data_IF_921974978364
#
_entry.id   IF_921974978364
#
_cell.length_a   1.000
_cell.length_b   1.000
_cell.length_c   1.000
_cell.angle_alpha   90.00
_cell.angle_beta   90.00
_cell.angle_gamma   90.00
#
_symmetry.space_group_name_H-M   'P 1'
#
loop_
_entity.id
_entity.type
_entity.pdbx_description
1 polymer ?
#
# COMPACT_ATOMS: atom_id res chain seq x y z
N UNK A 1 6.41 -31.52 2.77
CA UNK A 1 7.14 -30.58 3.46
C UNK A 1 8.67 -30.17 2.14
N UNK A 2 8.85 -28.85 2.10
CA UNK A 2 9.94 -28.66 1.91
C UNK A 2 10.99 -28.49 3.35
N UNK A 3 11.69 -28.60 3.18
CA UNK A 3 12.85 -28.77 4.42
C UNK A 3 12.95 -27.24 4.80
N UNK A 4 12.79 -27.07 6.17
CA UNK A 4 13.72 -25.56 6.57
C UNK A 4 15.20 -25.82 6.30
N UNK A 5 15.56 -25.22 5.66
CA UNK A 5 17.69 -24.98 5.30
C UNK A 5 17.49 -24.17 6.20
N UNK A 6 17.76 -24.53 7.66
CA UNK A 6 18.65 -24.24 9.02
C UNK A 6 19.85 -23.26 8.16
N UNK A 7 19.67 -22.18 8.16
CA UNK A 7 20.87 -21.09 7.91
C UNK A 7 21.07 -20.82 9.02
N UNK A 8 21.61 -21.45 9.74
CA UNK A 8 22.54 -21.01 11.24
C UNK A 8 23.37 -20.33 10.74
N UNK A 9 23.40 -18.70 10.94
CA UNK A 9 24.01 -17.52 10.91
C UNK A 9 24.44 -17.73 12.47
N UNK A 10 26.00 -18.49 12.51
CA UNK A 10 26.75 -18.18 13.63
C UNK A 10 26.65 -16.86 14.26
N UNK A 11 26.19 -17.02 15.72
CA UNK A 11 26.48 -15.98 16.64
C UNK A 11 26.91 -14.79 16.39
N UNK A 12 25.15 -13.61 15.68
CA UNK A 12 25.78 -12.72 14.69
C UNK A 12 24.90 -11.74 16.52
N UNK A 13 25.49 -10.66 16.70
CA UNK A 13 25.30 -10.08 18.13
C UNK A 13 23.95 -8.97 17.36
N UNK A 14 23.76 -9.14 16.29
CA UNK A 14 22.49 -7.81 14.92
C UNK A 14 21.47 -8.86 15.42
N UNK A 15 21.79 -10.47 15.43
CA UNK A 15 20.10 -11.20 15.40
C UNK A 15 19.80 -11.03 16.57
N UNK A 16 20.83 -10.60 18.01
CA UNK A 16 20.11 -10.99 19.61
C UNK A 16 19.74 -9.56 19.44
N UNK A 17 19.42 -8.23 19.19
CA UNK A 17 18.33 -7.55 19.75
C UNK A 17 17.12 -7.66 19.12
N UNK A 18 16.52 -7.52 19.77
CA UNK A 18 14.93 -8.01 19.98
C UNK A 18 14.30 -6.46 19.33
N UNK A 19 15.01 -5.37 19.00
CA UNK A 19 14.35 -4.56 18.36
C UNK A 19 14.82 -4.53 16.22
N UNK A 20 16.08 -5.47 15.96
CA UNK A 20 16.14 -5.64 14.57
C UNK A 20 15.15 -7.07 14.38
N UNK A 21 14.69 -7.92 15.25
CA UNK A 21 13.73 -9.01 15.07
C UNK A 21 12.31 -8.45 14.44
N UNK A 22 12.13 -7.39 15.29
CA UNK A 22 10.61 -6.92 15.69
C UNK A 22 10.95 -6.08 14.05
N UNK A 23 11.88 -5.45 13.57
CA UNK A 23 12.27 -3.97 12.30
C UNK A 23 11.94 -5.41 10.99
N UNK A 24 12.27 -6.87 11.25
CA UNK A 24 12.27 -7.90 10.30
C UNK A 24 10.93 -8.48 10.38
N UNK A 25 10.58 -8.92 11.35
CA UNK A 25 9.11 -9.36 11.50
C UNK A 25 7.86 -8.15 10.95
N UNK A 26 8.08 -7.35 11.10
CA UNK A 26 7.35 -6.03 10.28
C UNK A 26 7.45 -6.08 8.70
N UNK A 27 8.70 -6.29 8.06
CA UNK A 27 8.83 -6.27 6.80
C UNK A 27 8.19 -7.74 6.05
N UNK A 28 8.45 -8.73 6.96
CA UNK A 28 7.62 -9.83 6.69
C UNK A 28 6.26 -9.64 6.40
N UNK A 29 5.56 -9.84 7.58
CA UNK A 29 4.27 -9.11 7.73
C UNK A 29 3.91 -8.18 6.83
N UNK A 30 4.41 -7.11 6.10
CA UNK A 30 4.92 -6.33 4.99
C UNK A 30 4.36 -6.99 3.58
N UNK A 31 5.10 -8.07 3.69
CA UNK A 31 5.64 -8.67 2.39
C UNK A 31 4.02 -9.63 2.28
N UNK A 32 3.96 -10.60 3.43
CA UNK A 32 2.10 -11.23 3.62
C UNK A 32 1.26 -10.20 2.90
N UNK A 33 0.88 -9.15 3.52
CA UNK A 33 -0.37 -8.21 3.17
C UNK A 33 0.21 -7.74 1.71
N UNK A 34 1.25 -7.65 1.52
CA UNK A 34 1.04 -7.01 -0.26
C UNK A 34 0.76 -8.15 -0.90
N UNK A 35 1.33 -9.52 -0.84
CA UNK A 35 0.92 -10.88 -1.37
C UNK A 35 -0.58 -11.22 -1.94
N UNK A 36 -1.02 -10.75 -0.30
CA UNK A 36 -2.74 -11.28 -0.48
C UNK A 36 -3.44 -9.59 -1.02
N UNK A 37 -3.16 -8.75 -0.96
CA UNK A 37 -4.09 -7.64 -1.62
C UNK A 37 -3.67 -7.87 -2.99
N UNK A 38 -2.47 -8.36 -3.30
CA UNK A 38 -2.18 -8.31 -5.06
C UNK A 38 -3.26 -9.80 -5.70
N UNK A 39 -3.65 -10.62 -4.68
CA UNK A 39 -4.49 -11.97 -4.99
C UNK A 39 -6.02 -11.55 -5.27
N UNK A 40 -5.96 -10.48 -4.13
CA UNK A 40 -7.94 -10.05 -4.29
C UNK A 40 -8.02 -8.86 -5.30
N UNK A 41 -6.93 -8.36 -5.78
CA UNK A 41 -6.97 -7.22 -6.69
C UNK A 41 -7.23 -7.73 -7.95
N UNK A 42 -6.39 -8.94 -8.16
CA UNK A 42 -6.04 -9.49 -9.81
C UNK A 42 -7.04 -9.87 -9.95
N UNK A 43 -8.48 -10.38 -9.65
CA UNK A 43 -9.91 -10.42 -10.74
C UNK A 43 -9.95 -8.55 -10.96
N UNK A 44 -9.74 -7.87 -10.87
CA UNK A 44 -9.93 -6.07 -11.06
C UNK A 44 -9.00 -5.44 -12.04
N UNK A 45 -8.07 -6.87 -12.29
CA UNK A 45 -7.08 -6.46 -13.70
C UNK A 45 -6.24 -5.33 -13.19
N UNK A 46 -5.88 -4.99 -12.02
CA UNK A 46 -5.15 -3.83 -11.75
C UNK A 46 -3.81 -4.26 -11.12
N UNK A 47 -2.49 -4.03 -11.35
CA UNK A 47 -1.28 -4.09 -10.87
C UNK A 47 -1.12 -3.63 -9.96
N UNK A 48 -0.03 -4.29 -8.55
CA UNK A 48 0.23 -3.40 -7.32
C UNK A 48 0.58 -2.12 -7.80
N UNK A 49 1.13 -1.74 -8.65
CA UNK A 49 1.38 -0.30 -8.13
C UNK A 49 0.06 0.61 -9.26
N UNK A 50 -0.87 -0.11 -9.65
CA UNK A 50 -1.74 0.59 -10.31
C UNK A 50 -3.11 0.57 -9.11
N UNK A 51 -3.42 -0.52 -8.29
CA UNK A 51 -4.43 -0.47 -7.33
C UNK A 51 -3.72 0.36 -5.77
N UNK A 52 -2.70 0.16 -5.77
CA UNK A 52 -1.82 1.12 -4.80
C UNK A 52 -2.10 2.73 -4.73
N UNK A 53 -1.42 3.34 -6.59
CA UNK A 53 -2.25 4.60 -6.83
C UNK A 53 -3.77 4.69 -6.36
N UNK A 54 -4.09 3.66 -6.75
CA UNK A 54 -6.08 3.95 -6.62
C UNK A 54 -6.38 4.21 -5.36
N UNK A 55 -5.86 3.70 -4.26
CA UNK A 55 -6.16 3.69 -3.16
C UNK A 55 -5.81 5.05 -2.70
N UNK A 56 -4.86 6.07 -2.99
CA UNK A 56 -4.60 6.99 -2.56
C UNK A 56 -5.39 7.79 -3.35
N UNK A 57 -5.64 7.64 -4.53
CA UNK A 57 -6.36 8.58 -5.33
C UNK A 57 -7.89 8.95 -4.65
N UNK A 58 -7.98 7.96 -4.26
CA UNK A 58 -9.48 7.84 -3.30
C UNK A 58 -9.32 8.50 -2.03
N UNK A 59 -8.46 8.42 -1.58
CA UNK A 59 -8.13 8.38 0.02
C UNK A 59 -7.93 9.87 0.20
N UNK A 60 -6.58 10.39 -0.70
CA UNK A 60 -6.65 12.09 -0.69
C UNK A 60 -7.47 12.88 -1.34
N UNK A 61 -8.39 12.75 -2.13
CA UNK A 61 -9.44 13.61 -2.84
C UNK A 61 -8.58 14.53 -3.85
N UNK A 62 -8.33 13.41 -5.14
CA UNK A 62 -7.55 14.08 -6.52
C UNK A 62 -6.14 15.09 -6.01
N UNK A 63 -5.31 13.88 -5.34
CA UNK A 63 -4.01 14.48 -5.45
C UNK A 63 -3.34 14.87 -7.01
N UNK A 64 -2.49 15.43 -6.66
CA UNK A 64 -0.94 15.53 -7.73
C UNK A 64 -0.63 14.53 -8.31
N UNK A 65 0.13 14.30 -9.30
CA UNK A 65 1.54 13.66 -9.24
C UNK A 65 2.41 13.45 -8.69
N UNK A 66 2.95 14.73 -7.96
CA UNK A 66 4.07 14.82 -7.10
C UNK A 66 3.56 14.21 -5.78
N UNK A 67 2.53 14.27 -5.10
CA UNK A 67 1.88 13.80 -4.10
C UNK A 67 1.89 12.60 -4.20
N UNK A 68 1.47 12.04 -5.06
CA UNK A 68 1.41 10.33 -5.34
C UNK A 68 2.90 9.64 -5.55
N UNK A 69 3.63 10.59 -6.21
CA UNK A 69 5.19 10.47 -6.24
C UNK A 69 5.82 10.21 -5.06
N UNK A 70 5.77 11.12 -3.94
CA UNK A 70 6.25 10.98 -2.62
C UNK A 70 5.44 9.62 -1.49
N UNK A 71 4.26 9.61 -2.08
CA UNK A 71 3.49 8.69 -0.88
C UNK A 71 3.62 6.89 -1.49
N UNK A 72 3.79 6.93 -3.11
CA UNK A 72 4.26 5.75 -3.34
C UNK A 72 5.42 5.13 -3.26
N UNK A 73 6.45 6.44 -3.00
CA UNK A 73 7.90 6.54 -2.89
C UNK A 73 8.53 6.24 -4.51
N UNK A 74 8.18 6.82 -5.26
CA UNK A 74 8.89 6.22 -6.63
C UNK A 74 9.21 7.76 -7.61
N UNK A 75 10.12 7.81 -8.40
CA UNK A 75 10.46 8.20 -9.16
C UNK A 75 9.27 9.36 -10.08
N UNK A 76 9.37 10.77 -10.42
CA UNK A 76 8.15 11.25 -11.25
C UNK A 76 7.70 10.61 -12.68
N UNK A 77 8.95 10.48 -13.29
CA UNK A 77 8.52 9.31 -14.28
C UNK A 77 7.71 7.90 -14.39
N UNK A 78 8.09 7.60 -13.11
CA UNK A 78 7.53 5.97 -12.79
C UNK A 78 6.02 6.62 -12.61
N UNK A 79 5.92 7.62 -12.04
CA UNK A 79 4.30 7.66 -11.47
C UNK A 79 3.72 8.47 -12.78
N UNK A 80 4.43 9.47 -13.29
CA UNK A 80 3.71 9.40 -15.28
C UNK A 80 3.41 8.56 -15.40
N UNK A 81 4.11 7.48 -15.82
CA UNK A 81 3.98 6.31 -16.42
C UNK A 81 2.74 5.59 -16.20
N UNK A 82 2.52 5.35 -14.33
CA UNK A 82 1.67 4.73 -14.09
C UNK A 82 0.28 5.12 -14.13
N UNK A 83 0.12 6.71 -14.08
CA UNK A 83 -1.04 7.24 -14.12
C UNK A 83 -1.48 7.28 -15.66
N UNK A 84 -0.56 7.17 -16.81
CA UNK A 84 -1.04 6.93 -18.46
C UNK A 84 -1.32 5.93 -18.53
N UNK A 85 -0.91 4.99 -17.74
CA UNK A 85 -1.48 3.34 -17.70
C UNK A 85 -2.97 3.40 -17.03
N UNK A 86 -3.05 3.68 -16.24
CA UNK A 86 -4.36 4.62 -15.33
C UNK A 86 -5.39 5.05 -16.22
N UNK A 87 -5.19 5.90 -16.80
CA UNK A 87 -5.56 6.68 -17.35
C UNK A 87 -6.32 5.73 -18.96
N UNK A 88 -5.11 5.28 -19.71
CA UNK A 88 -5.52 4.31 -20.36
C UNK A 88 -6.75 3.00 -20.55
N UNK A 89 -6.36 2.89 -19.35
CA UNK A 89 -7.36 1.68 -18.99
C UNK A 89 -8.62 2.37 -17.99
N UNK A 90 -9.13 3.71 -17.94
CA UNK A 90 -10.28 4.57 -17.92
C UNK A 90 -10.49 4.10 -16.51
N UNK A 91 -9.17 4.49 -15.86
CA UNK A 91 -9.75 4.25 -14.36
C UNK A 91 -9.19 5.79 -13.57
N UNK A 92 -8.44 6.83 -14.40
CA UNK A 92 -8.16 7.75 -14.24
C UNK A 92 -8.29 8.99 -15.08
N UNK A 93 -8.70 10.73 -14.82
CA UNK A 93 -8.07 11.31 -15.69
C UNK A 93 -7.23 12.38 -14.90
N UNK A 94 -6.50 13.29 -15.81
CA UNK A 94 -5.84 14.32 -15.28
C UNK A 94 -6.52 15.60 -15.26
N UNK A 95 -6.82 16.35 -14.20
CA UNK A 95 -7.67 17.92 -14.31
C UNK A 95 -6.50 18.93 -13.77
N UNK A 96 -6.30 19.93 -14.62
CA UNK A 96 -5.73 20.91 -14.16
C UNK A 96 -6.44 21.44 -12.76
N UNK A 97 -5.47 21.74 -11.77
CA UNK A 97 -5.61 22.39 -10.71
C UNK A 97 -6.62 23.59 -11.10
N UNK A 98 -7.31 24.00 -10.17
CA UNK A 98 -8.06 25.63 -10.36
C UNK A 98 -7.17 26.99 -10.15
N UNK A 99 -6.24 26.54 -8.94
CA UNK A 99 -5.59 27.48 -8.33
C UNK A 99 -3.83 27.66 -9.39
N UNK A 100 -3.50 26.51 -9.76
CA UNK A 100 -2.61 26.37 -10.82
C UNK A 100 -2.69 25.40 -12.06
N UNK A 101 -2.74 26.06 -13.45
CA UNK A 101 -3.14 24.97 -14.44
C UNK A 101 -1.69 24.34 -14.79
N UNK A 102 -0.40 24.96 -14.31
CA UNK A 102 0.63 24.04 -14.72
C UNK A 102 0.61 22.55 -13.63
N UNK A 103 -0.29 22.33 -12.62
CA UNK A 103 -0.05 21.26 -11.58
C UNK A 103 -1.24 20.29 -12.26
N UNK A 104 -1.05 19.14 -12.27
CA UNK A 104 -1.98 18.15 -12.82
C UNK A 104 -2.77 17.08 -11.61
N UNK A 105 -4.20 17.19 -11.43
CA UNK A 105 -4.68 16.48 -10.51
C UNK A 105 -5.04 14.93 -11.25
N UNK A 106 -5.07 14.17 -10.11
CA UNK A 106 -5.42 13.02 -10.61
C UNK A 106 -6.41 12.31 -9.81
N UNK A 107 -7.82 12.50 -10.84
CA UNK A 107 -9.44 12.58 -10.31
C UNK A 107 -9.60 10.91 -10.87
N UNK A 108 -10.40 10.18 -9.98
CA UNK A 108 -11.04 8.82 -10.39
C UNK A 108 -12.46 9.13 -11.24
N UNK A 109 -12.30 8.02 -12.34
CA UNK A 109 -13.39 8.31 -13.29
C UNK A 109 -14.18 7.54 -12.82
N UNK A 110 -15.50 7.39 -13.79
CA UNK A 110 -16.80 7.16 -12.87
C UNK A 110 -16.50 5.46 -13.38
N UNK A 111 -15.81 4.95 -13.79
CA UNK A 111 -15.70 3.53 -14.24
C UNK A 111 -14.60 2.87 -12.39
N UNK A 112 -13.93 4.15 -12.47
CA UNK A 112 -13.04 3.81 -10.85
C UNK A 112 -14.18 3.84 -9.87
N UNK A 113 -15.01 5.10 -9.54
CA UNK A 113 -15.60 5.05 -8.66
C UNK A 113 -16.69 3.74 -8.27
N UNK A 114 -16.96 3.61 -9.64
CA UNK A 114 -18.76 1.99 -9.38
C UNK A 114 -17.76 0.83 -9.26
N UNK A 115 -16.34 0.83 -9.65
CA UNK A 115 -15.55 -0.17 -8.86
C UNK A 115 -14.93 -0.25 -7.30
N UNK A 116 -15.25 1.49 -6.39
CA UNK A 116 -14.78 1.60 -5.82
C UNK A 116 -15.04 0.92 -4.46
N UNK A 117 -16.33 0.12 -4.64
CA UNK A 117 -16.70 -0.84 -3.57
C UNK A 117 -16.39 -2.06 -3.70
N UNK A 118 -15.54 -2.55 -4.53
CA UNK A 118 -14.91 -4.11 -4.99
C UNK A 118 -13.78 -3.75 -4.48
N UNK A 119 -12.99 -2.63 -4.69
CA UNK A 119 -11.34 -2.32 -4.60
C UNK A 119 -11.91 -2.66 -2.89
N UNK A 120 -12.27 -1.68 -2.08
CA UNK A 120 -12.85 -1.66 -0.62
C UNK A 120 -13.05 -3.20 -0.06
N UNK A 121 -14.06 -3.58 -0.88
CA UNK A 121 -14.25 -5.27 -0.41
C UNK A 121 -12.99 -6.10 -0.49
N UNK A 122 -12.18 -5.77 -1.49
CA UNK A 122 -10.58 -7.09 -1.69
C UNK A 122 -9.98 -6.28 -0.70
N UNK A 123 -9.67 -5.64 -0.45
CA UNK A 123 -9.33 -4.74 0.90
C UNK A 123 -9.50 -5.04 2.19
N UNK A 124 -10.65 -4.97 2.46
CA UNK A 124 -11.28 -5.37 4.09
C UNK A 124 -10.92 -6.93 3.93
N UNK A 125 -11.32 -7.85 2.85
CA UNK A 125 -10.84 -9.53 2.97
C UNK A 125 -9.43 -9.35 3.24
N UNK A 126 -8.70 -9.07 2.72
CA UNK A 126 -7.21 -8.84 3.08
C UNK A 126 -6.59 -8.77 4.60
N UNK A 127 -7.24 -7.42 4.63
CA UNK A 127 -7.02 -7.02 6.14
C UNK A 127 -8.08 -7.95 7.28
N UNK A 128 -9.24 -8.53 6.87
CA UNK A 128 -9.79 -9.43 8.14
C UNK A 128 -9.26 -10.84 7.76
N UNK A 129 -8.37 -11.52 7.00
CA UNK A 129 -7.74 -12.40 7.08
C UNK A 129 -6.08 -12.13 7.94
N UNK A 130 -5.50 -11.30 7.26
CA UNK A 130 -4.64 -11.40 8.29
C UNK A 130 -4.19 -10.82 9.73
N UNK A 131 -5.43 -10.10 10.34
CA UNK A 131 -5.74 -10.07 11.55
C UNK A 131 -6.83 -10.84 12.12
N UNK A 132 -7.17 -12.18 11.64
CA UNK A 132 -8.33 -13.07 12.12
C UNK A 132 -8.22 -13.48 13.61
N UNK A 133 -6.86 -13.76 13.92
CA UNK A 133 -6.30 -14.05 15.51
C UNK A 133 -6.39 -13.02 16.69
N UNK A 134 -6.54 -11.56 16.03
CA UNK A 134 -6.71 -10.48 16.71
C UNK A 134 -7.91 -10.05 17.54
N UNK A 135 -8.02 -10.44 18.94
CA UNK A 135 -9.11 -9.59 19.25
C UNK A 135 -8.82 -8.18 18.98
N UNK A 136 -10.16 -7.23 19.97
CA UNK A 136 -10.27 -6.14 19.85
C UNK A 136 -8.76 -5.41 20.52
N UNK A 137 -8.95 -6.01 21.76
CA UNK A 137 -7.44 -5.45 22.68
C UNK A 137 -6.18 -5.59 21.98
N UNK A 138 -5.95 -6.53 21.46
CA UNK A 138 -4.88 -6.72 20.06
C UNK A 138 -4.87 -5.67 18.93
N UNK A 139 -5.67 -5.47 18.69
CA UNK A 139 -5.75 -4.40 17.99
C UNK A 139 -5.51 -3.04 18.33
N UNK A 140 -6.21 -2.75 19.27
CA UNK A 140 -5.95 -1.26 19.73
C UNK A 140 -4.63 -0.98 20.18
N UNK A 141 -3.90 -2.07 21.04
CA UNK A 141 -2.24 -2.35 21.32
C UNK A 141 -1.21 -2.16 19.82
N UNK A 142 -1.76 -3.35 19.00
CA UNK A 142 -1.12 -3.53 18.00
C UNK A 142 -0.96 -1.86 16.84
N UNK A 143 -2.31 -1.06 16.77
CA UNK A 143 -2.41 0.37 16.47
C UNK A 143 -1.57 1.13 17.26
N UNK A 144 -1.25 1.55 18.73
CA UNK A 144 -0.67 2.15 19.60
C UNK A 144 0.86 1.98 19.11
N UNK A 145 1.26 0.44 18.90
CA UNK A 145 2.63 0.34 18.69
C UNK A 145 2.94 0.93 17.40
N UNK A 146 2.50 0.94 16.18
CA UNK A 146 2.77 1.24 15.19
C UNK A 146 3.16 2.96 15.00
N UNK A 147 1.84 3.93 15.49
CA UNK A 147 1.62 5.19 15.94
C UNK A 147 2.67 5.49 16.32
N UNK A 148 4.02 4.85 17.33
CA UNK A 148 5.01 4.98 18.06
C UNK A 148 6.11 5.02 17.16
N UNK A 149 5.98 3.63 16.37
CA UNK A 149 6.98 3.97 15.99
C UNK A 149 7.02 4.56 14.44
N UNK A 150 5.72 5.75 13.81
CA UNK A 150 5.70 6.63 12.98
C UNK A 150 6.24 7.47 13.50
N UNK A 151 6.10 8.05 14.80
CA UNK A 151 6.12 9.31 15.92
C UNK A 151 7.80 9.26 15.80
N UNK A 152 8.37 8.03 15.83
CA UNK A 152 10.39 7.80 15.91
C UNK A 152 10.54 7.87 14.53
N UNK A 153 10.06 8.05 13.48
CA UNK A 153 10.75 7.90 12.43
C UNK A 153 10.76 9.28 11.62
N UNK A 154 10.29 9.83 12.19
CA UNK A 154 10.12 11.79 11.68
C UNK A 154 11.90 12.37 12.26
#
# INVERSE_FOLDING_TARGET
MPQEKNLRFADNEFWSDERVELAFLISQVTRVLRRRFDMDMAPLELTRAQWRAMLYVFRLSNPTQTELAEILELGRASVGSLIDQLERSGYVSRVADSDDRRVWRVVPSRLAVSRQSKIARAGKRAAAELFAEFDEQDLRDFRRCLEKLMLGAE
#
